data_IF_633571035744
#
_entry.id   IF_633571035744
#
_cell.length_a   1.000
_cell.length_b   1.000
_cell.length_c   1.000
_cell.angle_alpha   90.00
_cell.angle_beta   90.00
_cell.angle_gamma   90.00
#
_symmetry.space_group_name_H-M   'P 1'
#
loop_
_entity.id
_entity.type
_entity.pdbx_description
1 polymer ?
#
# COMPACT_ATOMS: atom_id res chain seq x y z
N UNK A 1 -19.67 0.43 11.81
CA UNK A 1 -18.91 -0.61 12.43
C UNK A 1 -19.48 -0.85 13.67
N UNK A 2 -20.46 -2.07 14.81
CA UNK A 2 -20.88 -2.04 15.83
C UNK A 2 -19.72 -2.16 16.81
N UNK A 3 -19.95 -1.11 17.19
CA UNK A 3 -19.09 -1.21 18.59
C UNK A 3 -19.26 -0.10 20.06
N UNK A 4 -19.70 -0.07 21.02
CA UNK A 4 -20.87 -0.21 21.98
C UNK A 4 -20.08 1.55 22.40
N UNK A 5 -18.65 2.08 22.03
CA UNK A 5 -18.17 3.65 22.51
C UNK A 5 -17.44 3.68 21.72
N UNK A 6 -17.60 5.43 21.46
CA UNK A 6 -16.34 6.37 20.02
C UNK A 6 -15.24 5.78 20.25
N UNK A 7 -14.05 5.83 21.46
CA UNK A 7 -13.12 4.97 21.86
C UNK A 7 -12.68 4.10 21.48
N UNK A 8 -13.92 2.37 21.14
CA UNK A 8 -13.31 1.56 20.43
C UNK A 8 -13.48 1.14 19.29
N UNK A 9 -14.75 2.04 18.52
CA UNK A 9 -14.43 2.45 17.00
C UNK A 9 -13.37 2.87 16.48
N UNK A 10 -12.42 4.23 17.06
CA UNK A 10 -11.25 4.77 17.04
C UNK A 10 -10.24 3.65 16.81
N UNK A 11 -10.35 2.65 18.23
CA UNK A 11 -9.23 1.83 18.07
C UNK A 11 -9.76 0.91 16.81
N UNK A 12 -10.54 0.07 16.77
CA UNK A 12 -10.92 -0.80 15.59
C UNK A 12 -10.00 -0.01 14.77
N UNK A 13 -10.82 0.90 14.19
CA UNK A 13 -10.18 1.83 12.57
C UNK A 13 -8.97 1.63 12.47
N UNK A 14 -8.13 2.23 13.57
CA UNK A 14 -6.54 2.38 13.77
C UNK A 14 -6.33 1.09 13.45
N UNK A 15 -6.62 -0.71 14.38
CA UNK A 15 -6.05 -1.90 14.46
C UNK A 15 -6.55 -2.02 12.77
N UNK A 16 -7.82 -1.83 11.77
CA UNK A 16 -8.02 -1.91 10.56
C UNK A 16 -6.86 -1.27 9.86
N UNK A 17 -7.18 -0.34 9.82
CA UNK A 17 -5.76 0.62 9.12
C UNK A 17 -4.07 0.04 8.94
N UNK A 18 -4.03 -0.65 10.17
CA UNK A 18 -2.41 -1.23 10.30
C UNK A 18 -3.07 -2.79 9.74
N UNK A 19 -3.60 -3.76 9.54
CA UNK A 19 -3.93 -5.02 9.06
C UNK A 19 -3.87 -4.30 7.64
N UNK A 20 -4.78 -3.58 7.26
CA UNK A 20 -4.90 -3.27 5.85
C UNK A 20 -3.30 -2.59 5.02
N UNK A 21 -2.34 -1.75 5.48
CA UNK A 21 -0.99 -1.39 5.34
C UNK A 21 -0.26 -2.44 5.32
N UNK A 22 -0.36 -3.80 6.15
CA UNK A 22 0.62 -4.76 6.21
C UNK A 22 0.18 -5.55 5.02
N UNK A 23 -1.22 -5.58 4.62
CA UNK A 23 -1.52 -7.01 3.78
C UNK A 23 -1.18 -6.07 2.32
N UNK A 24 -1.20 -4.93 2.70
CA UNK A 24 -0.96 -4.16 0.76
C UNK A 24 0.82 -4.41 0.87
N UNK A 25 1.15 -4.57 1.71
CA UNK A 25 2.92 -4.87 1.65
C UNK A 25 3.03 -6.26 1.11
N UNK A 26 2.18 -7.18 2.21
CA UNK A 26 2.62 -8.66 1.95
C UNK A 26 2.53 -8.85 -0.17
N UNK A 27 0.93 -8.33 -0.32
CA UNK A 27 0.54 -8.22 -1.78
C UNK A 27 1.69 -8.04 -2.83
N UNK A 28 2.17 -6.83 -2.29
CA UNK A 28 2.99 -6.03 -3.10
C UNK A 28 4.07 -7.27 -3.08
N UNK A 29 4.61 -7.11 -2.00
CA UNK A 29 5.98 -8.48 -2.12
C UNK A 29 6.29 -9.39 -2.60
N UNK A 30 4.89 -10.47 -3.07
CA UNK A 30 4.82 -11.84 -3.36
C UNK A 30 4.35 -11.50 -4.86
N UNK A 31 3.75 -10.45 -4.99
CA UNK A 31 3.79 -9.94 -6.57
C UNK A 31 5.01 -9.77 -7.33
N UNK A 32 5.78 -9.20 -6.59
CA UNK A 32 7.21 -8.79 -6.96
C UNK A 32 7.94 -10.07 -7.19
N UNK A 33 8.12 -11.25 -5.89
CA UNK A 33 8.55 -12.26 -6.57
C UNK A 33 8.24 -13.09 -7.42
N UNK A 34 6.60 -13.33 -7.83
CA UNK A 34 5.70 -13.85 -9.10
C UNK A 34 5.79 -13.03 -10.26
N UNK A 35 6.40 -11.80 -10.17
CA UNK A 35 6.74 -11.16 -11.90
C UNK A 35 7.98 -11.00 -12.33
N UNK A 36 9.22 -11.16 -11.79
CA UNK A 36 10.39 -11.63 -11.92
C UNK A 36 10.86 -10.18 -13.19
N UNK A 37 10.35 -8.78 -12.53
CA UNK A 37 11.00 -7.65 -13.41
C UNK A 37 9.76 -7.22 -14.26
N UNK A 38 8.88 -7.70 -14.53
CA UNK A 38 7.75 -7.30 -16.00
C UNK A 38 6.81 -6.48 -14.90
N UNK A 39 6.82 -5.05 -15.13
CA UNK A 39 6.39 -4.01 -14.56
C UNK A 39 4.52 -3.95 -15.22
N UNK A 40 4.33 -4.44 -16.40
CA UNK A 40 2.75 -4.21 -17.28
C UNK A 40 2.14 -5.51 -16.42
N UNK A 41 2.67 -6.92 -16.45
CA UNK A 41 2.03 -8.19 -16.04
C UNK A 41 1.74 -7.72 -14.25
N UNK A 42 2.78 -6.77 -14.07
CA UNK A 42 2.68 -6.32 -12.37
C UNK A 42 1.46 -5.36 -11.82
N UNK A 43 1.40 -4.73 -12.47
CA UNK A 43 0.68 -3.45 -12.55
C UNK A 43 -0.82 -4.02 -13.07
N UNK A 44 -0.87 -5.23 -14.44
CA UNK A 44 -2.43 -5.40 -14.35
C UNK A 44 -3.21 -6.35 -13.24
N UNK A 45 -2.06 -7.38 -12.53
CA UNK A 45 -2.38 -8.15 -11.65
C UNK A 45 -2.31 -7.80 -10.57
N UNK A 46 -1.92 -6.61 -9.65
CA UNK A 46 -2.24 -5.68 -8.99
C UNK A 46 -3.62 -4.82 -8.68
N UNK A 47 -3.52 -4.36 -10.26
CA UNK A 47 -5.65 -3.98 -10.11
C UNK A 47 -6.22 -4.61 -9.70
N UNK A 48 -6.08 -6.00 -10.16
CA UNK A 48 -7.22 -7.22 -9.80
C UNK A 48 -7.14 -7.40 -8.01
N UNK A 49 -6.11 -7.48 -7.43
CA UNK A 49 -5.86 -7.48 -6.20
C UNK A 49 -6.59 -6.87 -5.14
N UNK A 50 -6.54 -5.39 -5.79
CA UNK A 50 -7.65 -4.64 -4.71
C UNK A 50 -8.50 -4.61 -4.45
N UNK A 51 -9.80 -5.43 -6.00
CA UNK A 51 -11.00 -5.64 -5.77
C UNK A 51 -11.29 -7.24 -4.46
N UNK A 52 -9.94 -7.99 -4.98
CA UNK A 52 -9.93 -8.88 -3.95
C UNK A 52 -9.46 -8.71 -2.41
N UNK A 53 -9.09 -7.70 -2.02
CA UNK A 53 -8.88 -7.15 -0.85
C UNK A 53 -10.32 -6.36 -0.48
N UNK A 54 -11.01 -6.40 -0.61
CA UNK A 54 -12.20 -5.65 -0.45
C UNK A 54 -13.17 -6.89 -0.21
N UNK A 55 -13.33 -7.66 -1.04
CA UNK A 55 -14.25 -8.58 -1.29
C UNK A 55 -13.87 -9.98 0.04
N UNK A 56 -12.33 -9.40 0.30
CA UNK A 56 -11.89 -10.46 1.76
C UNK A 56 -12.67 -9.71 2.75
N UNK A 57 -12.33 -8.68 3.45
CA UNK A 57 -12.91 -8.32 4.34
C UNK A 57 -14.86 -8.31 4.61
N UNK A 58 -15.06 -9.16 3.07
CA UNK A 58 -16.66 -8.90 2.97
C UNK A 58 -16.79 -10.41 3.40
N UNK A 59 -16.05 -11.59 3.63
CA UNK A 59 -15.70 -13.00 4.53
C UNK A 59 -16.54 -13.75 2.25
N UNK A 60 -16.26 -12.60 1.21
CA UNK A 60 -16.43 -13.33 0.12
C UNK A 60 -15.08 -14.20 -0.47
N UNK A 61 -14.92 -15.81 0.27
CA UNK A 61 -13.93 -16.29 -0.33
C UNK A 61 -13.25 -16.82 -1.55
N UNK A 62 -14.56 -17.05 -2.53
CA UNK A 62 -14.48 -18.16 -3.85
C UNK A 62 -13.58 -17.83 -5.15
N UNK A 63 -13.98 -16.39 -4.82
CA UNK A 63 -13.00 -15.46 -6.33
C UNK A 63 -11.23 -15.55 -6.28
N UNK A 64 -11.02 -15.80 -5.05
CA UNK A 64 -9.86 -15.32 -5.02
C UNK A 64 -8.41 -16.10 -4.71
N UNK A 65 -8.67 -17.53 -4.88
CA UNK A 65 -7.62 -18.27 -5.30
C UNK A 65 -6.19 -18.09 -6.47
N UNK A 66 -7.34 -16.82 -7.88
CA UNK A 66 -6.48 -17.04 -8.69
C UNK A 66 -5.96 -15.17 -8.53
N UNK A 67 -6.54 -14.53 -8.15
CA UNK A 67 -6.29 -12.81 -8.04
C UNK A 67 -5.47 -12.03 -6.27
N UNK A 68 -5.55 -13.30 -5.44
CA UNK A 68 -4.77 -12.92 -4.71
C UNK A 68 -3.31 -13.36 -4.22
N UNK A 69 -2.21 -12.88 -4.19
CA UNK A 69 -0.97 -13.95 -3.91
C UNK A 69 -0.70 -13.91 -2.43
N UNK A 70 -1.68 -13.68 -1.62
CA UNK A 70 -1.46 -13.94 -0.12
C UNK A 70 -2.51 -14.84 0.60
N UNK A 71 -3.75 -14.52 0.16
CA UNK A 71 -5.09 -15.34 0.57
C UNK A 71 -5.12 -16.55 -0.03
N UNK A 72 -5.19 -17.87 0.25
CA UNK A 72 -5.21 -19.11 -0.44
C UNK A 72 -6.73 -19.45 -0.10
N UNK A 73 -7.92 -18.45 -0.36
CA UNK A 73 -9.03 -18.72 -0.43
C UNK A 73 -9.89 -18.72 0.68
N UNK A 74 -10.68 -20.07 1.60
CA UNK A 74 -11.23 -20.62 2.48
C UNK A 74 -10.51 -21.23 3.37
N UNK A 75 -9.45 -22.04 2.80
CA UNK A 75 -8.22 -22.94 3.74
C UNK A 75 -7.21 -21.90 4.44
N UNK A 76 -6.92 -21.00 3.97
CA UNK A 76 -6.13 -19.98 4.73
C UNK A 76 -6.27 -18.47 4.23
N UNK A 77 -7.10 -17.74 5.10
CA UNK A 77 -7.73 -16.58 5.14
C UNK A 77 -6.71 -15.35 5.67
N UNK A 78 -6.73 -14.46 5.07
CA UNK A 78 -5.79 -13.38 5.76
C UNK A 78 -6.16 -13.05 7.01
N UNK A 79 -7.70 -13.09 7.30
CA UNK A 79 -8.07 -13.24 8.49
C UNK A 79 -7.10 -13.49 9.99
N UNK A 80 -6.70 -15.04 9.63
CA UNK A 80 -6.48 -15.77 10.32
C UNK A 80 -4.48 -15.44 10.76
N UNK A 81 -4.03 -14.89 9.61
CA UNK A 81 -2.87 -14.34 9.74
C UNK A 81 -2.54 -13.00 10.17
N UNK A 82 -3.86 -11.99 10.47
CA UNK A 82 -3.82 -10.85 10.95
C UNK A 82 -3.74 -11.04 12.73
N UNK A 83 -2.50 -9.99 12.90
CA UNK A 83 -2.71 -9.84 13.84
C UNK A 83 -3.18 -8.78 14.76
N UNK A 84 -3.72 -8.01 14.27
CA UNK A 84 -4.38 -6.59 14.75
C UNK A 84 -6.00 -7.00 14.87
N UNK A 85 -6.71 -7.99 13.36
CA UNK A 85 -7.93 -8.37 13.82
C UNK A 85 -8.56 -9.05 14.36
N UNK A 86 -9.35 -9.05 15.25
CA UNK A 86 -10.38 -10.32 15.23
C UNK A 86 -10.66 -11.59 14.37
N UNK A 87 -10.74 -12.64 14.50
CA UNK A 87 -11.00 -13.94 13.58
C UNK A 87 -12.12 -14.14 12.98
N UNK A 88 -13.08 -13.17 13.77
CA UNK A 88 -14.70 -12.80 13.42
C UNK A 88 -14.75 -11.51 12.94
N UNK A 89 -14.04 -11.43 12.46
CA UNK A 89 -13.84 -9.58 12.09
C UNK A 89 -14.39 -9.56 10.52
N UNK A 90 -15.60 -9.05 10.53
CA UNK A 90 -16.71 -8.82 8.96
C UNK A 90 -16.91 -7.27 8.64
N UNK A 91 -16.75 -7.16 7.78
CA UNK A 91 -16.88 -5.76 7.10
C UNK A 91 -18.17 -5.90 6.38
N UNK A 92 -19.31 -5.50 7.14
CA UNK A 92 -20.66 -5.07 5.80
C UNK A 92 -20.25 -3.49 5.53
N UNK A 93 -20.43 -3.32 4.39
CA UNK A 93 -20.00 -2.42 3.90
C UNK A 93 -20.87 -1.90 2.55
N UNK A 94 -21.31 -0.72 3.07
CA UNK A 94 -22.41 0.12 1.52
C UNK A 94 -21.57 0.34 0.38
N UNK A 95 -22.16 0.50 -1.05
CA UNK A 95 -21.23 0.48 -1.70
C UNK A 95 -20.39 1.99 -2.17
N UNK A 96 -20.78 3.42 -1.13
CA UNK A 96 -19.90 4.23 -1.11
C UNK A 96 -18.78 4.18 -0.51
N UNK A 97 -18.62 3.29 0.63
CA UNK A 97 -17.64 3.04 1.46
C UNK A 97 -16.65 1.91 0.67
N UNK A 98 -17.08 0.80 0.19
CA UNK A 98 -16.30 0.42 -0.78
C UNK A 98 -15.10 1.22 -1.88
N UNK A 99 -16.02 2.15 -2.06
CA UNK A 99 -15.28 3.32 -3.19
C UNK A 99 -14.25 4.22 -2.58
N UNK A 100 -14.54 4.40 -1.48
CA UNK A 100 -13.42 4.83 -0.65
C UNK A 100 -12.18 4.27 0.01
N UNK A 101 -12.28 2.94 0.49
CA UNK A 101 -11.66 1.92 0.76
C UNK A 101 -10.78 1.27 -0.29
N UNK A 102 -11.23 1.66 -1.57
CA UNK A 102 -10.38 1.35 -3.05
C UNK A 102 -9.69 2.68 -3.20
N UNK A 103 -10.42 3.50 -2.88
CA UNK A 103 -9.06 4.94 -3.14
C UNK A 103 -7.45 4.74 -2.03
N UNK A 104 -8.12 4.20 -0.28
CA UNK A 104 -7.56 3.83 0.40
C UNK A 104 -6.36 2.67 -0.36
N UNK A 105 -7.17 1.72 -0.54
CA UNK A 105 -5.72 0.55 -1.37
C UNK A 105 -4.76 1.32 -2.43
N UNK A 106 -5.96 1.99 -3.44
CA UNK A 106 -4.92 2.72 -4.98
C UNK A 106 -4.00 3.69 -4.15
N UNK A 107 -3.68 4.08 -3.02
CA UNK A 107 -2.90 4.74 -2.45
C UNK A 107 -1.69 4.07 -2.45
N UNK A 108 -1.46 3.04 -2.47
CA UNK A 108 -0.55 2.06 -1.96
C UNK A 108 -0.52 0.78 -3.63
N UNK A 109 -1.16 0.52 -3.97
CA UNK A 109 -0.98 -0.67 -5.21
C UNK A 109 -1.69 0.48 -6.28
N UNK A 110 -2.02 1.32 -6.13
CA UNK A 110 -2.08 2.35 -7.46
C UNK A 110 -1.21 2.68 -8.49
N UNK A 111 -1.28 2.84 -9.75
CA UNK A 111 -0.57 2.25 -10.58
C UNK A 111 0.57 4.25 -10.73
N UNK A 112 -0.10 4.87 -10.14
CA UNK A 112 1.01 6.55 -9.67
C UNK A 112 1.94 5.52 -8.69
N UNK A 113 0.95 5.15 -7.58
CA UNK A 113 2.54 5.26 -6.93
C UNK A 113 3.35 3.68 -6.44
N UNK A 114 3.12 2.92 -7.11
CA UNK A 114 3.66 1.57 -7.75
C UNK A 114 5.17 2.25 -8.68
N UNK A 115 4.15 3.63 -9.86
CA UNK A 115 5.86 3.77 -10.56
C UNK A 115 6.63 5.23 -9.73
N UNK A 116 5.94 5.49 -8.90
CA UNK A 116 6.66 6.27 -7.81
C UNK A 116 7.96 5.64 -6.97
N UNK A 117 7.50 4.10 -6.13
CA UNK A 117 7.98 2.94 -6.10
C UNK A 117 9.21 2.58 -7.06
N UNK A 118 8.81 2.00 -7.96
CA UNK A 118 9.73 1.97 -9.07
C UNK A 118 10.44 2.64 -9.16
N UNK A 119 10.38 3.81 -9.25
CA UNK A 119 11.60 5.10 -10.08
C UNK A 119 12.56 5.44 -8.74
N UNK A 120 12.00 5.39 -7.16
CA UNK A 120 12.30 5.11 -6.25
C UNK A 120 12.73 7.04 -5.51
N UNK A 121 11.42 7.60 -6.13
CA UNK A 121 10.99 9.11 -6.07
C UNK A 121 10.41 9.21 -4.67
N UNK A 122 10.75 8.50 -3.88
CA UNK A 122 9.50 8.33 -2.82
C UNK A 122 10.66 9.83 -1.54
N UNK A 123 9.78 10.90 -1.56
CA UNK A 123 10.15 11.58 -0.73
C UNK A 123 10.68 11.90 0.36
N UNK A 124 10.91 10.88 1.35
CA UNK A 124 11.23 10.15 2.01
C UNK A 124 12.77 9.51 1.64
N UNK A 125 13.22 9.08 0.80
CA UNK A 125 14.31 9.05 0.06
C UNK A 125 14.80 10.03 -0.26
N UNK A 126 14.13 11.23 -1.27
CA UNK A 126 14.96 12.31 -1.57
C UNK A 126 15.36 13.36 -0.39
N UNK A 127 14.52 13.41 1.12
CA UNK A 127 15.00 13.90 2.26
C UNK A 127 16.16 13.11 2.78
N UNK A 128 16.30 11.52 2.71
CA UNK A 128 17.52 11.07 3.43
C UNK A 128 19.07 11.53 2.85
N UNK A 129 18.53 11.66 1.68
CA UNK A 129 19.31 11.69 0.73
C UNK A 129 19.98 13.54 1.01
N UNK A 130 19.15 14.27 0.90
CA UNK A 130 19.35 15.28 1.18
C UNK A 130 19.98 16.02 2.47
N UNK A 131 19.41 15.27 3.60
CA UNK A 131 19.84 15.32 5.38
C UNK A 131 21.14 14.51 5.28
N UNK A 132 21.68 13.94 4.42
CA UNK A 132 22.96 13.12 4.18
C UNK A 132 23.82 14.34 3.46
N UNK A 133 23.16 14.73 2.80
CA UNK A 133 24.12 15.85 1.61
C UNK A 133 24.55 17.35 2.57
N UNK A 134 23.45 17.49 3.14
CA UNK A 134 23.36 18.81 4.11
C UNK A 134 25.02 18.38 5.43
N UNK A 135 25.23 16.91 5.88
CA UNK A 135 25.56 16.85 7.02
C UNK A 135 27.31 16.57 6.49
N UNK A 136 27.23 16.42 5.37
CA UNK A 136 28.95 15.84 4.61
C UNK A 136 29.11 16.88 3.69
N UNK A 137 28.38 18.15 4.03
CA UNK A 137 28.91 19.40 2.82
C UNK A 137 29.49 20.33 4.26
N UNK A 138 30.36 21.09 3.97
CA UNK A 138 30.55 21.98 5.08
C UNK A 138 29.90 23.24 4.60
N UNK A 139 29.28 24.05 5.86
CA UNK A 139 28.23 25.07 5.54
C UNK A 139 28.39 25.97 5.14
N UNK A 140 29.44 26.23 4.94
CA UNK A 140 30.60 27.45 3.92
C UNK A 140 30.52 27.80 2.79
N UNK A 141 30.97 26.70 2.13
CA UNK A 141 30.58 26.49 0.42
C UNK A 141 28.75 25.75 -0.42
N UNK A 142 28.50 27.06 -0.30
CA UNK A 142 27.52 27.54 -1.51
C UNK A 142 28.26 27.12 -2.70
N UNK A 143 27.90 25.65 -3.47
CA UNK A 143 27.75 25.39 -5.05
C UNK A 143 26.78 26.09 -5.50
N UNK A 144 26.62 27.12 -5.82
CA UNK A 144 26.19 27.94 -6.77
C UNK A 144 26.51 27.36 -8.20
N UNK A 145 25.72 26.53 -8.96
CA UNK A 145 25.87 26.16 -10.56
C UNK A 145 25.65 27.05 -11.17
N UNK A 146 27.00 27.93 -11.91
CA UNK A 146 27.25 29.10 -12.78
C UNK A 146 26.37 28.29 -13.86
N UNK A 147 25.20 28.19 -14.51
CA UNK A 147 24.91 28.13 -15.50
C UNK A 147 25.66 29.23 -16.66
N UNK A 148 26.21 29.01 -17.74
CA UNK A 148 26.84 30.16 -18.62
C UNK A 148 25.61 30.90 -19.11
N UNK A 149 25.44 31.87 -18.95
CA UNK A 149 24.22 32.77 -19.31
C UNK A 149 24.94 32.35 -21.23
N UNK A 150 24.10 32.17 -21.91
CA UNK A 150 23.95 31.55 -23.08
C UNK A 150 23.52 32.92 -24.05
N UNK A 151 24.58 33.57 -24.31
CA UNK A 151 24.30 34.47 -25.53
C UNK A 151 24.73 36.22 -24.78
N UNK A 152 25.55 36.53 -25.32
CA UNK A 152 26.42 38.15 -25.39
C UNK A 152 27.00 37.66 -27.31
#
# INVERSE_FOLDING_TARGET
>A
MPARTKRQRDDLIGRFALDLSQRCHAEYKSALKHCDGNFQTFKRKLSHTVDAIILCYQSKHCIRKRNSFVCKGIEDPWINKSIYLPKTFKLNLTIKQQTELRKCINYRLGPKDLERTKLGKNTQKSECVNRIIRRSLPRSNTFSKKFPRQGE
#
